data_IF_624698184755
#
_entry.id   IF_624698184755
#
_cell.length_a   1.000
_cell.length_b   1.000
_cell.length_c   1.000
_cell.angle_alpha   90.00
_cell.angle_beta   90.00
_cell.angle_gamma   90.00
#
_symmetry.space_group_name_H-M   'P 1'
#
loop_
_entity.id
_entity.type
_entity.pdbx_description
1 polymer ?
#
# COMPACT_ATOMS: atom_id res chain seq x y z
N UNK A 1 -48.85 -33.03 61.26
CA UNK A 1 -48.27 -33.43 60.17
C UNK A 1 -48.10 -33.12 58.69
N UNK A 2 -47.02 -32.96 58.39
CA UNK A 2 -46.98 -32.69 57.15
C UNK A 2 -47.71 -32.57 55.70
N UNK A 3 -47.22 -31.30 55.25
CA UNK A 3 -46.69 -30.46 54.09
C UNK A 3 -46.96 -32.00 52.63
N UNK A 4 -47.47 -30.60 51.77
CA UNK A 4 -46.97 -31.26 50.43
C UNK A 4 -47.84 -30.17 49.21
N UNK A 5 -47.46 -29.11 49.39
CA UNK A 5 -47.91 -28.15 48.65
C UNK A 5 -46.83 -27.85 46.94
N UNK A 6 -46.86 -28.86 46.16
CA UNK A 6 -45.83 -28.71 44.88
C UNK A 6 -45.56 -27.46 43.85
N UNK A 7 -45.30 -26.77 44.85
CA UNK A 7 -44.91 -25.41 43.43
C UNK A 7 -43.64 -25.96 42.65
N UNK A 8 -44.74 -25.97 41.29
CA UNK A 8 -43.88 -26.63 40.09
C UNK A 8 -43.44 -25.05 39.50
N UNK A 9 -42.58 -24.83 39.87
CA UNK A 9 -41.26 -23.65 39.48
C UNK A 9 -40.89 -23.94 38.69
N UNK A 10 -41.43 -23.34 37.32
CA UNK A 10 -40.80 -23.56 35.71
C UNK A 10 -40.04 -22.69 35.44
N UNK A 11 -38.37 -22.56 36.01
CA UNK A 11 -37.26 -21.76 35.77
C UNK A 11 -37.38 -21.67 34.38
N UNK A 12 -38.41 -20.73 33.36
CA UNK A 12 -38.07 -20.04 32.42
C UNK A 12 -36.50 -19.85 32.17
N UNK A 13 -35.31 -21.06 31.47
CA UNK A 13 -33.68 -20.54 31.01
C UNK A 13 -34.09 -19.75 29.41
N UNK A 14 -34.42 -18.18 29.64
CA UNK A 14 -34.08 -18.04 28.09
C UNK A 14 -32.50 -18.16 28.34
N UNK A 15 -32.05 -19.21 27.27
CA UNK A 15 -30.39 -19.49 26.62
C UNK A 15 -30.78 -18.00 26.14
N UNK A 16 -29.95 -16.91 26.29
CA UNK A 16 -29.72 -15.97 24.90
C UNK A 16 -28.66 -17.16 24.32
N UNK A 17 -28.92 -17.02 22.95
CA UNK A 17 -28.57 -17.65 22.07
C UNK A 17 -27.48 -16.46 21.82
N UNK A 18 -26.67 -15.77 22.26
CA UNK A 18 -25.89 -14.96 22.15
C UNK A 18 -25.09 -15.57 20.95
N UNK A 19 -25.29 -14.83 19.53
CA UNK A 19 -24.41 -15.32 18.59
C UNK A 19 -22.74 -14.90 18.79
N UNK A 20 -22.17 -16.36 19.10
CA UNK A 20 -20.42 -15.83 19.24
C UNK A 20 -20.03 -15.48 17.87
N UNK A 21 -19.72 -14.06 18.14
CA UNK A 21 -18.91 -13.98 17.05
C UNK A 21 -17.79 -14.20 16.84
N UNK A 22 -17.11 -14.48 15.91
CA UNK A 22 -15.92 -14.91 15.73
C UNK A 22 -14.91 -13.34 15.81
N UNK A 23 -14.24 -13.00 16.59
CA UNK A 23 -13.45 -12.23 16.87
C UNK A 23 -12.04 -12.38 15.84
N UNK A 24 -11.94 -11.00 15.14
CA UNK A 24 -10.41 -11.11 14.33
C UNK A 24 -10.19 -10.33 14.64
N UNK A 25 -8.85 -9.75 14.64
CA UNK A 25 -7.77 -8.49 14.89
C UNK A 25 -7.17 -8.77 13.59
N UNK A 26 -7.11 -7.31 13.03
CA UNK A 26 -6.09 -6.70 12.02
C UNK A 26 -5.51 -5.60 12.39
N UNK A 27 -4.08 -6.12 12.52
CA UNK A 27 -3.02 -5.34 12.95
C UNK A 27 -2.82 -4.07 11.83
N UNK A 28 -3.11 -2.88 12.43
CA UNK A 28 -3.17 -1.32 11.06
C UNK A 28 -2.03 -0.48 10.98
N UNK A 29 -1.84 0.44 11.90
CA UNK A 29 -1.10 1.67 11.76
C UNK A 29 -1.40 2.35 12.86
N UNK A 30 0.08 4.01 12.79
CA UNK A 30 -0.18 4.67 13.14
C UNK A 30 -2.11 5.42 13.52
N UNK A 31 -2.54 5.83 14.04
CA UNK A 31 -4.24 6.60 14.52
C UNK A 31 -4.85 7.37 13.66
N UNK A 32 -3.48 7.97 13.10
CA UNK A 32 -3.61 8.89 11.96
C UNK A 32 -3.26 8.52 10.51
N UNK A 33 -3.06 7.01 10.50
CA UNK A 33 -2.29 6.66 9.16
C UNK A 33 -3.23 5.82 8.22
N UNK A 34 -2.97 5.77 7.14
CA UNK A 34 -3.63 5.12 6.16
C UNK A 34 -4.55 3.57 6.26
N UNK A 35 -3.78 2.97 7.35
CA UNK A 35 -3.99 1.65 7.87
C UNK A 35 -4.92 1.95 8.57
N UNK A 36 -5.26 2.37 9.19
CA UNK A 36 -6.01 2.41 10.64
C UNK A 36 -7.59 2.94 10.15
N UNK A 37 -7.07 3.46 8.61
CA UNK A 37 -8.85 4.11 7.82
C UNK A 37 -8.79 2.86 6.97
N UNK A 38 -8.03 1.89 6.62
CA UNK A 38 -8.19 0.76 6.23
C UNK A 38 -9.33 0.14 6.20
N UNK A 39 -8.73 -0.26 7.50
CA UNK A 39 -8.74 -1.60 8.47
C UNK A 39 -10.59 -1.18 9.13
N UNK A 40 -10.81 0.34 9.37
CA UNK A 40 -11.69 0.85 9.74
C UNK A 40 -12.80 1.13 8.95
N UNK A 41 -12.54 0.92 7.46
CA UNK A 41 -13.43 0.99 6.52
C UNK A 41 -13.67 -0.18 6.52
N UNK A 42 -13.30 -1.73 6.51
CA UNK A 42 -13.66 -3.15 5.81
C UNK A 42 -13.96 -3.45 7.20
N UNK A 43 -13.94 -2.58 8.31
CA UNK A 43 -14.51 -3.42 9.69
C UNK A 43 -16.34 -2.75 9.70
N UNK A 44 -16.41 -1.71 9.37
CA UNK A 44 -17.76 -1.10 8.61
C UNK A 44 -18.27 -1.80 7.62
N UNK A 45 -18.18 -2.07 6.79
CA UNK A 45 -18.93 -3.45 5.88
C UNK A 45 -19.19 -4.27 6.39
N UNK A 46 -18.44 -5.31 7.21
CA UNK A 46 -18.32 -6.32 7.77
C UNK A 46 -19.60 -5.95 9.09
N UNK A 47 -18.99 -5.44 9.77
CA UNK A 47 -20.42 -4.79 11.11
C UNK A 47 -20.21 -5.91 12.27
N UNK A 48 -21.34 -6.17 12.82
CA UNK A 48 -21.83 -7.28 13.37
C UNK A 48 -22.26 -7.91 12.10
N UNK A 49 -22.66 -8.54 11.09
CA UNK A 49 -23.26 -8.91 10.04
C UNK A 49 -22.52 -10.12 9.91
N UNK A 50 -22.75 -11.09 9.22
CA UNK A 50 -22.09 -12.59 9.17
C UNK A 50 -21.32 -13.01 10.39
N UNK A 51 -21.83 -12.33 11.41
CA UNK A 51 -21.46 -13.69 12.64
C UNK A 51 -19.98 -13.40 12.81
N UNK A 52 -18.95 -12.09 12.47
CA UNK A 52 -17.65 -11.99 12.22
C UNK A 52 -17.33 -10.11 12.88
N UNK A 53 -16.28 -10.59 13.67
CA UNK A 53 -16.14 -9.16 14.56
C UNK A 53 -14.60 -8.75 14.28
N UNK A 54 -14.69 -7.50 13.07
CA UNK A 54 -13.13 -7.13 13.15
C UNK A 54 -13.13 -6.26 13.92
N UNK A 55 -11.54 -6.46 14.60
CA UNK A 55 -11.06 -5.53 15.07
C UNK A 55 -9.80 -4.91 14.61
N UNK A 56 -10.27 -3.39 14.79
CA UNK A 56 -9.20 -2.51 14.00
C UNK A 56 -8.01 -2.49 15.69
N UNK A 57 -6.42 -3.06 15.51
CA UNK A 57 -5.57 -2.85 16.47
C UNK A 57 -4.93 -1.90 15.34
N UNK A 58 -4.40 -0.62 16.38
CA UNK A 58 -3.72 0.46 15.85
C UNK A 58 -2.43 -0.23 16.53
N UNK A 59 -1.31 0.06 15.54
CA UNK A 59 0.31 -0.10 15.92
C UNK A 59 1.33 0.07 15.33
N UNK A 60 2.58 0.42 15.67
CA UNK A 60 3.42 1.64 15.41
C UNK A 60 3.62 1.17 13.20
N UNK A 61 2.69 0.25 12.35
CA UNK A 61 2.66 0.44 11.29
C UNK A 61 3.38 -1.26 10.68
N UNK A 62 3.92 -1.31 9.16
CA UNK A 62 4.63 -2.75 8.52
C UNK A 62 5.80 -3.00 9.65
N UNK A 63 6.67 -2.26 9.98
CA UNK A 63 7.86 -3.39 10.52
C UNK A 63 7.22 -4.08 12.01
N UNK A 64 6.31 -3.42 12.91
CA UNK A 64 5.54 -3.50 14.14
C UNK A 64 4.26 -5.01 13.61
N UNK A 65 3.70 -4.31 12.49
CA UNK A 65 2.89 -5.84 11.90
C UNK A 65 3.56 -7.24 11.91
N UNK A 66 4.87 -7.06 10.85
CA UNK A 66 5.85 -7.92 10.15
C UNK A 66 6.38 -8.83 11.50
N UNK A 67 6.77 -8.21 12.65
CA UNK A 67 7.39 -8.62 13.87
C UNK A 67 6.32 -9.34 14.78
N UNK A 68 5.36 -8.83 14.67
CA UNK A 68 4.17 -9.47 15.52
C UNK A 68 3.32 -10.67 14.40
N UNK A 69 3.56 -10.81 13.30
CA UNK A 69 3.43 -12.23 12.64
C UNK A 69 3.89 -12.97 12.71
N UNK A 70 5.49 -12.50 12.29
CA UNK A 70 6.12 -13.42 12.31
C UNK A 70 6.88 -13.98 13.72
N UNK A 71 6.42 -13.59 14.37
CA UNK A 71 6.92 -14.17 15.86
C UNK A 71 6.19 -14.98 16.62
N UNK A 72 6.50 -16.61 16.58
CA UNK A 72 5.60 -17.30 16.99
C UNK A 72 4.55 -17.51 18.43
N UNK A 73 5.62 -16.42 19.07
CA UNK A 73 5.08 -16.36 20.67
C UNK A 73 3.43 -15.42 20.90
N UNK A 74 3.11 -14.84 19.48
CA UNK A 74 2.31 -13.96 19.20
C UNK A 74 0.59 -14.78 18.57
N UNK A 75 -0.43 -14.29 19.08
CA UNK A 75 -1.54 -15.00 18.60
C UNK A 75 -1.78 -13.67 17.65
N UNK A 76 -1.17 -13.05 16.89
CA UNK A 76 -1.50 -11.57 15.80
C UNK A 76 -1.06 -13.09 14.58
N UNK A 77 -2.48 -12.40 14.12
CA UNK A 77 -2.54 -13.60 12.63
C UNK A 77 -2.62 -13.05 11.47
N UNK A 78 -2.92 -11.63 11.10
CA UNK A 78 -3.25 -10.75 9.99
C UNK A 78 -2.82 -9.30 10.55
N UNK A 79 -2.64 -8.59 9.12
CA UNK A 79 -2.26 -7.45 9.59
C UNK A 79 -1.81 -7.17 8.47
N UNK A 80 -1.07 -5.30 8.05
CA UNK A 80 -1.27 -4.77 6.50
C UNK A 80 0.48 -4.40 7.12
N UNK A 81 0.93 -4.49 5.31
CA UNK A 81 2.59 -4.64 5.50
C UNK A 81 3.11 -3.73 4.35
N UNK A 82 3.76 -2.89 4.36
CA UNK A 82 3.71 -2.28 2.97
C UNK A 82 5.13 -2.98 1.86
N UNK A 83 4.70 -3.29 0.20
CA UNK A 83 4.85 -4.60 -0.44
C UNK A 83 6.43 -4.54 -0.21
N UNK A 84 7.14 -3.34 -0.13
CA UNK A 84 8.45 -2.77 0.08
C UNK A 84 9.29 -3.34 0.92
N UNK A 85 8.67 -3.57 2.14
CA UNK A 85 8.89 -4.03 3.43
C UNK A 85 9.04 -5.46 3.15
N UNK A 86 7.55 -6.02 2.95
CA UNK A 86 7.63 -7.54 3.17
C UNK A 86 9.28 -8.11 2.23
N UNK A 87 9.00 -7.39 0.53
CA UNK A 87 10.27 -7.63 -0.36
C UNK A 87 11.73 -7.71 0.69
N UNK A 88 11.86 -6.53 1.18
CA UNK A 88 13.18 -6.38 2.14
C UNK A 88 13.41 -7.57 2.78
N UNK A 89 12.27 -8.11 3.55
CA UNK A 89 12.41 -8.80 4.83
C UNK A 89 12.75 -10.50 3.72
N UNK A 90 11.96 -10.67 2.61
CA UNK A 90 12.38 -12.13 2.31
C UNK A 90 13.47 -11.93 1.18
N UNK A 91 14.01 -11.02 1.43
CA UNK A 91 16.06 -10.58 0.87
C UNK A 91 16.70 -10.87 1.50
N UNK A 92 16.67 -10.27 3.32
CA UNK A 92 16.85 -10.88 4.29
C UNK A 92 16.87 -12.23 5.06
N UNK A 93 16.35 -12.36 4.85
CA UNK A 93 15.99 -14.10 4.95
C UNK A 93 17.15 -14.80 3.71
N UNK A 94 16.91 -14.91 3.01
CA UNK A 94 17.77 -15.05 1.84
C UNK A 94 19.45 -15.15 1.73
N UNK A 95 19.55 -13.65 2.59
CA UNK A 95 20.61 -13.30 2.85
C UNK A 95 21.39 -14.17 3.87
N UNK A 96 20.53 -14.33 4.75
CA UNK A 96 20.90 -14.84 6.34
C UNK A 96 20.61 -15.76 6.88
N UNK A 97 20.09 -16.84 5.77
CA UNK A 97 19.86 -18.02 5.54
C UNK A 97 18.69 -18.18 7.02
N UNK A 98 17.80 -17.18 6.92
CA UNK A 98 16.38 -17.39 7.59
C UNK A 98 15.19 -17.84 6.78
N UNK A 99 14.28 -18.15 7.78
CA UNK A 99 12.57 -18.24 7.01
C UNK A 99 11.78 -17.28 8.17
N UNK A 100 11.63 -16.34 8.27
CA UNK A 100 10.84 -15.78 8.99
C UNK A 100 9.95 -15.48 8.32
N UNK A 101 9.51 -15.48 6.98
CA UNK A 101 8.66 -14.84 6.17
C UNK A 101 8.20 -16.03 5.46
N UNK A 102 8.28 -17.14 5.62
CA UNK A 102 7.70 -18.14 5.39
C UNK A 102 6.46 -18.74 5.40
N UNK A 103 5.76 -18.13 6.25
CA UNK A 103 4.65 -18.75 6.70
C UNK A 103 3.43 -17.64 5.97
N UNK A 104 4.14 -16.40 5.92
CA UNK A 104 3.30 -15.14 5.68
C UNK A 104 2.74 -15.12 3.93
N UNK A 105 1.58 -15.43 3.88
CA UNK A 105 0.77 -14.94 2.49
C UNK A 105 0.31 -13.41 2.58
N UNK A 106 -0.10 -12.96 1.41
CA UNK A 106 -0.45 -11.98 0.89
C UNK A 106 -1.52 -12.31 0.24
N UNK A 107 -3.37 -11.97 0.88
CA UNK A 107 -4.42 -12.42 0.90
C UNK A 107 -4.65 -11.81 -0.55
N UNK A 108 -4.53 -10.40 0.09
CA UNK A 108 -4.92 -9.22 -1.19
C UNK A 108 -3.91 -7.77 -1.28
N UNK A 109 -4.05 -7.39 -2.25
CA UNK A 109 -3.22 -5.92 -2.35
C UNK A 109 -4.23 -5.27 -2.20
N UNK A 110 -3.86 -3.89 -1.51
CA UNK A 110 -5.29 -3.25 -1.29
C UNK A 110 -4.14 -1.78 -1.75
N UNK A 111 -4.22 -0.57 -1.46
CA UNK A 111 -4.34 0.40 -1.78
C UNK A 111 -2.62 1.13 -2.28
N UNK A 112 -2.42 1.80 -2.92
CA UNK A 112 -0.98 2.27 -3.39
C UNK A 112 -0.67 3.26 -2.02
N UNK A 113 0.44 3.39 -1.61
CA UNK A 113 0.50 4.16 -0.18
C UNK A 113 2.27 4.99 -0.89
N UNK A 114 1.71 6.24 -0.92
CA UNK A 114 2.67 7.46 -2.04
C UNK A 114 3.60 7.70 -0.84
N UNK A 115 4.92 7.85 -1.17
CA UNK A 115 5.91 8.43 -0.80
C UNK A 115 6.07 9.94 -0.68
N UNK A 116 5.81 10.57 0.40
CA UNK A 116 5.51 12.14 0.78
C UNK A 116 6.76 12.44 0.88
N UNK A 117 7.63 13.11 0.95
CA UNK A 117 8.62 13.96 1.12
C UNK A 117 8.20 15.40 1.51
N UNK A 118 8.15 15.85 2.10
CA UNK A 118 7.97 17.55 2.90
C UNK A 118 8.77 18.13 3.70
N UNK A 119 9.09 19.11 3.24
CA UNK A 119 10.16 20.65 4.17
C UNK A 119 9.21 21.97 3.82
N UNK A 120 10.03 22.54 4.92
CA UNK A 120 9.62 24.14 4.93
C UNK A 120 10.07 24.81 3.69
N UNK A 121 8.97 25.22 3.09
CA UNK A 121 9.21 26.02 2.20
C UNK A 121 9.98 27.04 2.36
N UNK A 122 10.56 28.14 3.12
CA UNK A 122 11.43 28.66 3.23
C UNK A 122 12.86 27.45 2.94
N UNK A 123 12.82 26.86 3.48
CA UNK A 123 14.18 26.16 2.81
C UNK A 123 14.62 25.89 1.74
N UNK A 124 13.81 26.54 0.52
CA UNK A 124 14.27 25.80 -1.07
C UNK A 124 14.09 24.78 -1.87
N UNK A 125 14.48 24.02 -0.17
CA UNK A 125 14.42 22.42 -1.07
C UNK A 125 12.95 21.82 -2.17
N UNK A 126 13.39 21.46 -2.95
CA UNK A 126 12.46 20.76 -3.89
C UNK A 126 12.38 19.48 -4.80
N UNK A 127 13.00 18.62 -4.98
CA UNK A 127 13.88 17.43 -4.96
C UNK A 127 14.68 16.51 -4.35
N UNK A 128 14.51 15.49 -4.32
CA UNK A 128 15.19 14.36 -3.57
C UNK A 128 16.80 14.56 -3.55
N UNK A 129 17.42 15.21 -4.41
CA UNK A 129 18.69 15.44 -4.37
C UNK A 129 19.13 16.65 -3.76
N UNK A 130 18.26 17.55 -3.25
CA UNK A 130 18.36 18.86 -2.55
C UNK A 130 18.56 18.26 -1.01
N UNK A 131 18.59 17.18 -0.58
CA UNK A 131 18.92 16.27 0.55
C UNK A 131 19.97 15.81 0.67
N UNK A 132 21.31 16.29 -0.15
CA UNK A 132 22.53 16.07 0.63
C UNK A 132 22.70 16.68 1.34
N UNK A 133 23.26 16.14 2.14
CA UNK A 133 23.50 17.18 3.95
C UNK A 133 22.47 16.97 4.52
N UNK A 134 21.49 16.90 4.19
CA UNK A 134 20.50 17.57 5.27
C UNK A 134 19.88 16.51 6.14
N UNK A 135 19.22 17.28 6.97
CA UNK A 135 18.77 15.89 8.81
C UNK A 135 16.97 15.48 7.82
N UNK A 136 16.98 14.56 7.82
CA UNK A 136 15.83 13.57 7.18
C UNK A 136 15.62 12.89 8.05
N UNK A 137 14.03 13.55 8.35
CA UNK A 137 13.06 12.58 9.29
C UNK A 137 12.40 10.91 8.47
N UNK A 138 13.02 9.94 8.95
CA UNK A 138 12.06 8.89 7.85
C UNK A 138 11.37 7.71 8.74
N UNK A 139 10.58 8.78 10.00
CA UNK A 139 9.85 7.22 10.79
C UNK A 139 10.48 6.59 11.94
N UNK A 140 10.15 5.84 12.42
CA UNK A 140 10.71 5.32 14.16
C UNK A 140 10.97 3.60 13.34
N UNK A 141 11.21 3.02 13.87
CA UNK A 141 11.97 1.36 14.08
C UNK A 141 10.04 0.54 13.69
N UNK A 142 9.20 0.56 13.95
CA UNK A 142 8.17 0.29 13.86
C UNK A 142 7.20 0.88 12.38
N UNK A 143 7.54 1.91 11.97
CA UNK A 143 6.80 2.18 10.68
C UNK A 143 7.93 1.67 9.69
N UNK A 144 7.40 1.13 8.40
CA UNK A 144 7.63 0.72 7.40
C UNK A 144 8.00 1.85 6.48
N UNK A 145 8.10 3.52 6.30
CA UNK A 145 8.61 4.79 6.23
C UNK A 145 10.03 4.50 6.13
N UNK A 146 10.48 4.23 7.68
CA UNK A 146 11.89 3.73 8.03
C UNK A 146 12.63 3.06 6.99
N UNK A 147 12.16 2.00 6.38
CA UNK A 147 12.71 1.10 5.54
C UNK A 147 12.51 1.54 4.01
N UNK A 148 11.78 1.89 4.11
CA UNK A 148 11.67 2.86 2.19
C UNK A 148 12.54 4.07 2.49
N UNK A 149 12.43 4.76 3.35
CA UNK A 149 13.21 5.70 3.46
C UNK A 149 15.13 5.78 3.29
N UNK A 150 15.60 4.02 3.87
CA UNK A 150 16.71 3.42 3.78
C UNK A 150 16.73 3.32 2.55
N UNK A 151 16.12 2.71 1.50
CA UNK A 151 16.30 1.93 1.01
C UNK A 151 16.04 3.03 -0.25
N UNK A 152 15.70 4.20 -0.47
CA UNK A 152 15.81 5.31 -0.95
C UNK A 152 17.25 5.72 -1.35
N UNK A 153 17.78 5.99 0.17
CA UNK A 153 18.80 6.79 0.66
C UNK A 153 19.80 5.52 -0.17
N UNK A 154 20.21 4.31 0.12
CA UNK A 154 20.79 3.39 -0.31
C UNK A 154 20.99 3.40 -2.32
N UNK A 155 19.84 3.43 -2.29
CA UNK A 155 20.30 3.32 -3.85
C UNK A 155 20.03 4.55 -4.90
N UNK A 156 19.32 5.95 -4.01
CA UNK A 156 20.44 7.02 -4.62
C UNK A 156 21.23 7.17 -4.22
N UNK A 157 22.03 6.94 -3.64
CA UNK A 157 23.68 7.30 -2.87
C UNK A 157 23.41 8.63 -2.92
N UNK A 158 22.35 9.38 -1.97
CA UNK A 158 22.10 10.54 -1.39
C UNK A 158 22.34 10.66 -0.09
N UNK A 159 23.13 11.97 0.50
CA UNK A 159 24.24 11.58 1.88
C UNK A 159 23.41 12.14 2.74
N UNK A 160 22.03 11.91 3.16
CA UNK A 160 21.37 12.52 4.12
C UNK A 160 21.36 12.20 5.58
N UNK A 161 21.67 13.15 6.64
CA UNK A 161 21.78 12.61 8.01
C UNK A 161 20.67 12.05 8.41
N UNK A 162 20.44 10.62 8.71
CA UNK A 162 19.15 10.08 9.02
C UNK A 162 18.90 10.67 10.53
N UNK A 163 17.81 10.95 10.94
CA UNK A 163 16.96 10.98 12.29
C UNK A 163 15.58 10.48 11.96
N UNK A 164 15.78 9.47 13.38
CA UNK A 164 14.54 8.78 13.39
C UNK A 164 13.08 9.55 14.11
N UNK A 165 12.15 9.95 13.68
CA UNK A 165 11.17 10.75 14.25
C UNK A 165 9.93 10.10 13.89
N UNK A 166 9.02 9.87 14.75
CA UNK A 166 7.79 8.84 14.42
C UNK A 166 6.75 9.65 13.64
N UNK A 167 6.02 9.39 13.42
CA UNK A 167 5.08 9.77 12.72
C UNK A 167 4.29 11.29 13.09
N UNK A 168 3.75 11.13 14.16
CA UNK A 168 2.98 12.02 15.25
C UNK A 168 3.90 13.63 15.64
N UNK A 169 5.24 13.43 15.34
CA UNK A 169 6.05 14.01 15.56
C UNK A 169 7.07 14.80 14.25
N UNK A 170 6.55 14.03 13.30
CA UNK A 170 7.15 14.49 12.25
C UNK A 170 7.12 16.60 11.53
N UNK A 171 5.65 17.18 11.51
CA UNK A 171 5.84 18.05 11.64
C UNK A 171 6.01 19.34 12.73
N UNK A 172 6.00 18.84 14.08
CA UNK A 172 6.71 19.37 14.88
C UNK A 172 8.10 19.65 14.66
N UNK A 173 8.64 18.55 14.60
CA UNK A 173 10.40 18.26 14.52
C UNK A 173 10.90 19.42 13.17
N UNK A 174 9.71 18.97 11.74
CA UNK A 174 10.38 20.28 10.80
C UNK A 174 9.76 21.47 11.13
N UNK A 175 8.55 22.09 11.72
CA UNK A 175 8.51 23.39 12.40
C UNK A 175 9.39 24.33 13.14
N UNK A 176 10.42 22.94 14.16
CA UNK A 176 11.07 23.08 14.94
C UNK A 176 12.73 23.21 13.98
N UNK A 177 12.66 22.85 13.13
CA UNK A 177 14.16 23.16 12.34
C UNK A 177 15.10 21.81 13.03
N UNK A 178 14.36 20.65 13.39
CA UNK A 178 15.46 19.77 14.05
C UNK A 178 15.67 18.67 13.05
N UNK A 179 14.82 18.57 11.87
CA UNK A 179 14.73 18.01 10.52
C UNK A 179 14.74 18.74 9.56
N UNK A 180 15.68 18.95 8.22
CA UNK A 180 15.34 19.93 7.19
C UNK A 180 13.93 19.12 6.14
N UNK A 181 14.23 18.20 6.45
CA UNK A 181 12.69 17.42 5.74
C UNK A 181 12.00 16.07 5.96
N UNK A 182 11.10 16.16 6.03
CA UNK A 182 10.25 14.38 6.48
C UNK A 182 9.97 13.41 5.10
N UNK A 183 10.32 12.33 5.40
CA UNK A 183 9.84 11.21 4.22
C UNK A 183 8.91 10.33 5.14
N UNK A 184 7.54 10.44 4.77
CA UNK A 184 6.17 9.50 4.92
C UNK A 184 5.79 8.87 4.32
N UNK A 185 5.25 7.13 4.21
CA UNK A 185 4.91 6.73 3.24
C UNK A 185 3.38 6.44 3.66
N UNK A 186 2.42 6.42 2.90
CA UNK A 186 1.14 6.12 2.93
C UNK A 186 0.10 6.44 2.33
N UNK A 187 -0.92 6.26 2.29
CA UNK A 187 -2.16 6.87 1.09
C UNK A 187 -2.53 8.30 1.48
N UNK A 188 -2.52 8.78 0.07
CA UNK A 188 -2.96 10.39 0.59
C UNK A 188 -4.59 10.50 0.51
N UNK A 189 -5.04 11.61 0.53
CA UNK A 189 -4.53 12.04 2.11
C UNK A 189 -3.95 11.82 3.22
N UNK A 190 -3.09 11.91 4.08
CA UNK A 190 -2.88 11.24 5.50
C UNK A 190 -3.23 12.58 6.16
N UNK A 191 -3.96 11.76 7.22
CA UNK A 191 -4.84 13.04 8.34
C UNK A 191 -3.62 13.87 9.10
N UNK A 192 -2.44 13.48 9.07
CA UNK A 192 -1.40 14.11 9.71
C UNK A 192 -0.72 15.18 8.72
N UNK A 193 -1.10 15.50 7.45
CA UNK A 193 -0.91 16.29 6.24
C UNK A 193 -1.60 17.18 5.98
N UNK A 194 -3.03 16.92 6.23
CA UNK A 194 -4.33 17.42 6.32
C UNK A 194 -4.14 18.82 6.91
N UNK A 195 -3.66 19.34 6.32
CA UNK A 195 -3.26 21.06 7.75
C UNK A 195 -3.99 22.33 6.84
N UNK A 196 -4.87 22.94 7.60
CA UNK A 196 -5.75 24.26 7.24
C UNK A 196 -4.15 25.13 7.05
N UNK A 197 -4.29 25.66 5.56
CA UNK A 197 -2.82 26.69 5.81
C UNK A 197 -3.06 27.73 6.12
N UNK A 198 -4.35 28.42 6.61
CA UNK A 198 -4.54 29.59 7.85
C UNK A 198 -3.91 29.28 8.62
N UNK A 199 -4.14 28.03 9.23
CA UNK A 199 -3.05 27.72 10.77
C UNK A 199 -2.07 27.47 11.11
N UNK A 200 -1.70 26.89 9.65
CA UNK A 200 0.48 26.28 9.16
C UNK A 200 1.27 27.53 9.04
N UNK A 201 1.46 27.64 10.60
CA UNK A 201 2.68 29.04 10.79
C UNK A 201 4.04 28.72 10.12
N UNK A 202 4.65 27.33 9.18
CA UNK A 202 5.11 27.68 8.67
C UNK A 202 4.83 26.81 7.77
N UNK A 203 4.94 27.27 6.41
CA UNK A 203 4.35 26.67 5.22
C UNK A 203 5.24 25.83 4.75
N UNK A 204 5.17 24.74 4.55
CA UNK A 204 5.26 23.38 3.80
C UNK A 204 5.50 23.25 2.14
N UNK A 205 6.23 22.86 1.97
CA UNK A 205 6.03 22.07 0.73
C UNK A 205 6.42 20.65 0.32
N UNK A 206 5.65 20.12 -0.90
CA UNK A 206 6.08 19.13 -1.40
C UNK A 206 7.16 18.73 -2.13
N UNK A 207 8.05 17.81 -2.07
CA UNK A 207 9.64 17.86 -3.04
C UNK A 207 8.76 16.61 -3.95
N UNK A 208 9.60 16.86 -5.25
CA UNK A 208 9.53 16.11 -6.01
C UNK A 208 10.46 14.96 -5.93
N UNK A 209 9.82 13.32 -6.50
CA UNK A 209 11.00 12.68 -6.67
C UNK A 209 10.73 11.94 -7.90
N UNK A 210 12.09 11.81 -8.70
CA UNK A 210 12.80 11.58 -9.76
C UNK A 210 13.42 10.27 -10.06
N UNK A 211 12.91 9.55 -10.78
CA UNK A 211 14.68 8.51 -10.69
C UNK A 211 15.34 8.46 -11.62
N UNK A 212 16.68 9.25 -11.40
CA UNK A 212 17.54 9.88 -11.97
C UNK A 212 18.60 9.03 -12.18
N UNK A 213 19.14 7.20 -11.21
CA UNK A 213 19.92 6.74 -11.28
C UNK A 213 19.34 5.39 -11.11
N UNK A 214 17.97 4.88 -11.72
CA UNK A 214 17.80 3.97 -11.23
C UNK A 214 16.86 3.23 -10.06
N UNK A 215 17.42 4.31 -8.82
CA UNK A 215 17.00 3.57 -7.45
C UNK A 215 15.47 3.64 -7.51
N UNK A 216 14.83 3.91 -8.43
CA UNK A 216 12.79 3.89 -8.18
C UNK A 216 12.60 2.02 -8.89
N UNK A 217 13.50 1.78 -9.40
CA UNK A 217 13.22 0.85 -10.19
C UNK A 217 12.29 -0.77 -9.69
N UNK A 218 12.14 -0.35 -8.12
CA UNK A 218 10.65 -1.46 -7.57
C UNK A 218 9.72 -0.75 -7.01
N UNK A 219 9.52 0.71 -7.22
CA UNK A 219 8.40 1.55 -6.43
C UNK A 219 6.98 1.54 -8.03
N UNK A 220 6.17 1.47 -8.06
CA UNK A 220 5.83 2.30 -9.09
C UNK A 220 5.19 3.60 -9.09
N UNK A 221 5.50 4.11 -10.19
CA UNK A 221 5.50 5.78 -10.65
C UNK A 221 4.05 5.94 -10.25
N UNK A 222 3.59 7.12 -9.30
CA UNK A 222 2.55 7.98 -8.47
C UNK A 222 3.00 9.39 -8.94
N UNK A 223 1.64 10.13 -8.38
CA UNK A 223 1.67 11.67 -7.95
C UNK A 223 0.46 11.64 -7.02
N UNK A 224 1.32 12.85 -6.16
CA UNK A 224 0.16 13.30 -5.06
C UNK A 224 -0.77 14.69 -5.62
N UNK A 225 -1.79 14.72 -5.73
CA UNK A 225 -2.16 15.66 -6.35
C UNK A 225 -2.34 16.83 -5.90
N UNK A 226 -2.57 17.74 -6.33
CA UNK A 226 -3.20 19.28 -5.81
C UNK A 226 -3.99 19.10 -4.93
N UNK A 227 -5.34 18.52 -5.37
CA UNK A 227 -6.32 18.13 -4.47
C UNK A 227 -6.21 17.34 -3.17
N UNK A 228 -5.19 16.66 -3.34
CA UNK A 228 -4.87 15.67 -2.25
C UNK A 228 -4.77 16.47 -0.82
N UNK A 229 -4.16 17.80 -0.72
CA UNK A 229 -3.78 18.62 0.48
C UNK A 229 -4.05 20.14 -0.01
N UNK A 230 -5.22 20.73 1.08
CA UNK A 230 -5.55 22.51 0.52
C UNK A 230 -3.95 22.86 0.34
N UNK A 231 -2.56 22.76 0.97
CA UNK A 231 -1.74 23.92 1.14
C UNK A 231 -0.59 23.32 -0.32
N UNK A 232 -0.87 22.33 -0.81
CA UNK A 232 -0.56 21.58 -2.04
C UNK A 232 -0.49 22.84 -3.12
N UNK A 233 0.43 23.39 -3.64
CA UNK A 233 0.26 24.19 -4.47
C UNK A 233 -0.05 23.34 -6.13
N UNK A 234 0.35 22.26 -6.34
CA UNK A 234 0.66 21.57 -7.81
C UNK A 234 0.99 20.19 -7.53
N UNK A 235 0.37 19.52 -8.74
CA UNK A 235 0.10 17.94 -8.38
C UNK A 235 1.78 17.72 -8.12
N UNK A 236 2.32 16.83 -7.68
CA UNK A 236 4.08 16.67 -7.01
C UNK A 236 4.27 15.10 -7.79
N UNK A 237 4.70 14.21 -8.98
CA UNK A 237 5.68 13.42 -8.88
C UNK A 237 6.01 12.70 -7.75
N UNK A 238 5.62 11.32 -8.28
CA UNK A 238 6.53 10.53 -6.80
C UNK A 238 6.10 9.12 -6.97
N UNK A 239 6.60 8.24 -5.99
CA UNK A 239 6.70 6.68 -6.07
C UNK A 239 5.82 6.31 -5.26
N UNK A 240 4.70 5.19 -5.58
CA UNK A 240 4.49 4.74 -4.48
C UNK A 240 4.89 3.17 -4.31
N UNK A 241 4.49 2.02 -2.55
CA UNK A 241 4.45 0.79 -2.91
C UNK A 241 3.11 0.54 -2.60
N UNK A 242 2.75 -0.69 -2.48
CA UNK A 242 1.38 -1.40 -2.39
C UNK A 242 1.81 -2.01 -0.76
N UNK A 243 -0.21 -1.29 0.15
CA UNK A 243 -0.52 -1.80 0.77
C UNK A 243 -1.22 -3.40 1.48
N UNK A 244 -0.72 -4.50 1.86
CA UNK A 244 -0.63 -5.75 1.34
C UNK A 244 -1.22 -6.04 2.77
N UNK A 245 -1.88 -6.81 2.88
CA UNK A 245 -3.52 -7.49 4.01
C UNK A 245 -2.42 -8.89 3.66
N UNK A 246 -2.02 -8.96 4.26
CA UNK A 246 -0.77 -10.19 4.78
C UNK A 246 -1.63 -10.94 6.48
N UNK A 247 -1.13 -12.15 5.94
CA UNK A 247 -1.73 -13.07 6.90
C UNK A 247 -0.26 -14.08 7.44
N UNK A 248 -0.28 -14.63 8.96
CA UNK A 248 0.79 -16.06 8.89
C UNK A 248 -0.38 -17.43 8.89
N UNK A 249 0.05 -18.37 7.78
CA UNK A 249 -0.77 -19.20 7.65
C UNK A 249 -0.54 -20.25 8.34
N UNK A 250 0.44 -20.37 8.66
CA UNK A 250 0.82 -21.35 10.01
C UNK A 250 0.29 -21.04 11.47
N UNK A 251 -0.36 -19.96 12.07
CA UNK A 251 -1.11 -19.47 12.83
C UNK A 251 -2.71 -19.55 12.24
N UNK A 252 -2.96 -19.88 11.76
CA UNK A 252 -4.81 -19.97 11.36
C UNK A 252 -5.26 -21.42 11.28
N UNK A 253 -6.26 -20.95 12.07
CA UNK A 253 -7.10 -22.19 12.32
C UNK A 253 -7.99 -22.63 10.66
N UNK A 254 -8.74 -23.29 11.08
CA UNK A 254 -9.96 -23.64 9.57
C UNK A 254 -10.86 -22.90 9.64
N UNK A 255 -11.24 -22.11 10.72
CA UNK A 255 -12.68 -21.33 11.22
C UNK A 255 -11.37 -19.62 10.61
N UNK A 256 -10.45 -19.22 11.17
CA UNK A 256 -9.60 -18.21 11.02
C UNK A 256 -9.31 -18.09 9.22
N UNK A 257 -9.19 -19.60 8.66
CA UNK A 257 -9.09 -19.00 7.18
C UNK A 257 -10.16 -18.58 6.68
N UNK A 258 -11.87 -19.59 6.84
CA UNK A 258 -12.93 -18.85 6.32
C UNK A 258 -13.08 -17.51 6.60
N UNK A 259 -13.13 -17.41 7.75
CA UNK A 259 -13.13 -15.92 8.06
C UNK A 259 -12.31 -14.81 7.15
N UNK A 260 -10.82 -15.41 6.62
CA UNK A 260 -10.24 -14.53 6.16
C UNK A 260 -10.55 -14.21 4.45
N UNK A 261 -11.17 -15.37 4.01
CA UNK A 261 -12.16 -15.59 2.60
C UNK A 261 -13.50 -14.72 2.72
N UNK A 262 -13.71 -14.83 3.89
CA UNK A 262 -15.03 -13.92 3.98
C UNK A 262 -14.56 -12.26 4.07
N UNK A 263 -13.45 -11.99 4.54
CA UNK A 263 -12.88 -10.33 4.49
C UNK A 263 -12.54 -10.20 3.23
N UNK A 264 -12.07 -10.73 2.89
CA UNK A 264 -11.46 -10.90 1.30
C UNK A 264 -12.94 -10.71 0.08
N UNK A 265 -13.38 -11.44 0.70
CA UNK A 265 -14.77 -11.65 -0.44
C UNK A 265 -15.60 -10.29 -0.30
N UNK A 266 -16.02 -9.72 1.01
CA UNK A 266 -16.77 -8.58 1.33
C UNK A 266 -16.13 -7.74 0.70
N UNK A 267 -14.76 -7.03 0.63
CA UNK A 267 -14.02 -6.19 -0.05
C UNK A 267 -14.06 -6.09 -1.15
N UNK A 268 -14.01 -7.52 -2.07
CA UNK A 268 -14.34 -7.43 -3.31
C UNK A 268 -15.50 -7.15 -3.89
N UNK A 269 -17.03 -7.62 -3.33
CA UNK A 269 -18.33 -7.61 -3.25
C UNK A 269 -18.64 -5.77 -3.25
N UNK A 270 -17.70 -5.73 -2.37
CA UNK A 270 -18.14 -3.90 -1.82
C UNK A 270 -17.33 -2.93 -2.43
N UNK A 271 -15.93 -3.37 -3.20
CA UNK A 271 -15.43 -2.15 -3.49
C UNK A 271 -16.00 -1.01 -4.56
N UNK A 272 -17.01 -0.91 -4.81
CA UNK A 272 -17.61 0.32 -5.48
C UNK A 272 -17.81 1.29 -4.13
N UNK A 273 -18.84 0.42 -3.29
CA UNK A 273 -19.10 1.49 -1.84
C UNK A 273 -17.50 1.80 -1.49
N UNK A 274 -16.86 0.98 -0.92
CA UNK A 274 -15.45 1.62 -0.49
C UNK A 274 -14.65 2.75 -1.81
N UNK A 275 -14.69 2.39 -2.74
CA UNK A 275 -14.40 3.55 -3.60
C UNK A 275 -15.03 4.70 -4.13
N UNK A 276 -16.47 5.05 -3.08
CA UNK A 276 -17.30 6.25 -2.94
C UNK A 276 -16.76 6.46 -1.88
N UNK A 277 -17.48 5.88 -0.82
CA UNK A 277 -17.44 6.44 0.60
C UNK A 277 -16.05 6.49 1.62
N UNK A 278 -14.94 5.16 1.38
CA UNK A 278 -13.94 5.21 1.88
C UNK A 278 -12.68 6.31 1.37
N UNK A 279 -12.13 5.80 2.17
CA UNK A 279 -10.53 6.59 2.19
C UNK A 279 -10.17 6.71 0.38
N UNK A 280 -9.67 7.96 0.02
CA UNK A 280 -9.66 8.04 -1.33
C UNK A 280 -9.05 6.90 -2.30
N UNK A 281 -7.71 6.43 -1.97
CA UNK A 281 -7.11 5.36 -2.63
C UNK A 281 -7.43 4.12 -2.74
N UNK A 282 -9.04 3.62 -2.18
CA UNK A 282 -9.80 2.49 -2.79
C UNK A 282 -9.91 2.43 -4.16
N UNK A 283 -10.01 3.55 -4.77
CA UNK A 283 -10.04 3.68 -6.21
C UNK A 283 -8.69 3.18 -6.72
N UNK A 284 -7.43 2.58 -5.91
CA UNK A 284 -6.30 2.25 -6.59
C UNK A 284 -6.00 1.01 -6.39
N UNK A 285 -7.80 0.79 -5.99
CA UNK A 285 -7.52 -1.35 -5.84
C UNK A 285 -7.95 -1.87 -6.49
N UNK A 286 -7.25 -2.48 -7.48
CA UNK A 286 -7.29 -3.49 -8.52
C UNK A 286 -7.70 -4.73 -8.04
N UNK A 287 -8.62 -5.70 -8.53
CA UNK A 287 -8.86 -7.26 -8.64
C UNK A 287 -8.81 -7.46 -9.34
N UNK A 288 -8.07 -8.21 -9.62
CA UNK A 288 -7.22 -9.37 -11.00
C UNK A 288 -8.37 -9.67 -12.32
N UNK A 289 -9.76 -10.20 -11.61
CA UNK A 289 -10.57 -10.94 -12.38
C UNK A 289 -12.24 -9.69 -12.47
N UNK A 290 -11.46 -8.79 -12.06
CA UNK A 290 -12.99 -7.55 -12.60
C UNK A 290 -12.54 -6.93 -13.78
N UNK A 291 -13.15 -6.84 -15.10
CA UNK A 291 -13.48 -6.29 -16.80
C UNK A 291 -12.83 -4.69 -16.03
N UNK A 292 -11.68 -3.94 -16.38
CA UNK A 292 -11.96 -2.82 -16.13
C UNK A 292 -13.14 -2.42 -16.94
N UNK A 293 -13.65 -1.43 -16.47
CA UNK A 293 -14.30 -0.47 -16.72
C UNK A 293 -13.40 1.04 -16.98
N UNK A 294 -13.36 0.49 -18.67
CA UNK A 294 -12.76 1.82 -19.16
C UNK A 294 -13.87 3.18 -19.03
N UNK A 295 -13.10 4.08 -18.18
CA UNK A 295 -14.12 5.44 -18.09
C UNK A 295 -14.26 5.49 -19.61
N UNK A 296 -15.17 5.85 -20.34
CA UNK A 296 -14.77 5.97 -22.03
C UNK A 296 -13.88 7.11 -22.54
N UNK A 297 -12.63 6.71 -23.54
CA UNK A 297 -12.22 7.45 -24.13
C UNK A 297 -12.53 7.39 -25.54
N UNK A 298 -13.09 7.89 -26.18
CA UNK A 298 -13.79 7.76 -27.42
C UNK A 298 -12.57 7.58 -28.21
N UNK A 299 -12.65 5.73 -28.21
CA UNK A 299 -11.81 4.97 -29.16
C UNK A 299 -12.38 4.97 -30.50
N UNK A 300 -11.44 5.23 -31.38
CA UNK A 300 -11.66 4.81 -33.22
C UNK A 300 -11.16 3.53 -33.13
N UNK A 301 -11.94 2.91 -33.62
CA UNK A 301 -12.34 1.68 -33.74
C UNK A 301 -11.18 1.53 -35.43
N UNK A 302 -9.78 0.22 -34.51
CA UNK A 302 -8.76 -0.32 -35.92
C UNK A 302 -9.15 -1.76 -36.13
N UNK A 303 -8.91 -2.26 -37.17
CA UNK A 303 -9.41 -3.51 -37.40
C UNK A 303 -8.43 -4.32 -37.40
N UNK A 304 -8.37 -5.69 -36.63
CA UNK A 304 -7.32 -6.60 -36.26
C UNK A 304 -7.67 -7.43 -37.66
N UNK A 305 -6.81 -7.60 -37.91
CA UNK A 305 -5.86 -8.50 -39.14
C UNK A 305 -5.38 -9.68 -38.07
N UNK A 306 -5.55 -11.04 -38.62
CA UNK A 306 -4.70 -12.48 -38.87
C UNK A 306 -4.17 -13.38 -37.74
N UNK A 307 -5.14 -14.32 -37.11
CA UNK A 307 -4.42 -14.84 -36.34
C UNK A 307 -3.08 -16.24 -36.68
N UNK A 308 -2.08 -16.26 -35.75
CA UNK A 308 -1.18 -16.56 -36.02
C UNK A 308 -1.14 -18.18 -35.84
N UNK A 309 -0.54 -18.76 -36.88
CA UNK A 309 -0.40 -19.86 -37.26
C UNK A 309 0.90 -20.88 -36.45
N UNK A 310 1.04 -22.49 -36.32
CA UNK A 310 1.04 -22.60 -35.25
C UNK A 310 2.61 -23.49 -35.38
N UNK A 311 3.15 -22.86 -36.07
CA UNK A 311 4.79 -22.74 -36.51
C UNK A 311 6.00 -22.35 -35.70
N UNK A 312 5.70 -21.20 -35.33
CA UNK A 312 7.00 -20.73 -34.57
C UNK A 312 7.50 -21.34 -33.22
N UNK A 313 8.48 -22.12 -33.27
CA UNK A 313 8.64 -23.05 -32.13
C UNK A 313 10.32 -22.45 -31.68
N UNK A 314 11.10 -22.62 -32.75
CA UNK A 314 12.60 -22.25 -32.56
C UNK A 314 13.07 -20.70 -33.00
N UNK A 315 12.28 -19.50 -32.11
CA UNK A 315 13.17 -18.46 -32.26
C UNK A 315 13.02 -17.75 -30.40
N UNK A 316 14.19 -18.19 -30.44
CA UNK A 316 14.69 -17.51 -28.54
C UNK A 316 14.25 -16.08 -28.78
N UNK A 317 13.22 -14.99 -28.49
CA UNK A 317 12.89 -13.85 -28.56
C UNK A 317 13.56 -12.96 -27.18
N UNK A 318 14.61 -12.70 -26.97
CA UNK A 318 14.76 -12.07 -25.97
C UNK A 318 14.18 -10.88 -25.37
N UNK A 319 12.78 -10.85 -24.41
CA UNK A 319 12.11 -9.78 -24.28
C UNK A 319 12.67 -9.04 -23.16
N UNK A 320 13.08 -8.07 -23.57
CA UNK A 320 13.83 -6.95 -23.16
C UNK A 320 12.29 -5.81 -22.74
N UNK A 321 12.19 -6.20 -21.36
CA UNK A 321 11.15 -5.56 -21.22
C UNK A 321 11.56 -3.90 -20.73
N UNK A 322 11.29 -2.79 -21.47
CA UNK A 322 11.66 -1.55 -21.57
C UNK A 322 10.21 -0.51 -20.78
N UNK A 323 10.19 -0.29 -19.81
CA UNK A 323 9.29 0.86 -18.65
C UNK A 323 8.15 0.57 -19.27
N UNK A 324 7.15 0.62 -18.26
CA UNK A 324 6.08 1.10 -18.22
C UNK A 324 5.42 2.51 -18.14
N UNK A 325 4.38 2.54 -18.96
CA UNK A 325 3.84 4.65 -19.01
C UNK A 325 2.16 4.36 -19.73
N UNK A 326 1.96 5.17 -18.91
CA UNK A 326 0.04 5.29 -18.99
C UNK A 326 -0.27 7.00 -20.30
N UNK A 327 0.09 6.61 -21.72
CA UNK A 327 -0.18 7.45 -22.81
C UNK A 327 0.59 6.71 -23.52
N UNK A 328 -0.78 6.55 -24.97
CA UNK A 328 -0.15 5.98 -26.36
C UNK A 328 1.29 6.74 -26.87
N UNK A 329 2.01 6.05 -27.56
CA UNK A 329 3.29 6.25 -28.81
C UNK A 329 2.94 5.56 -30.09
N UNK A 330 2.52 5.99 -30.93
CA UNK A 330 2.70 5.21 -32.63
C UNK A 330 3.63 4.30 -32.06
N UNK A 331 3.60 3.29 -33.23
CA UNK A 331 4.98 2.54 -33.30
C UNK A 331 6.24 3.38 -34.23
N UNK A 332 7.27 3.08 -32.84
CA UNK A 332 8.72 3.49 -33.80
C UNK A 332 9.83 2.38 -34.34
N UNK A 333 10.64 2.90 -35.09
CA UNK A 333 11.60 2.31 -35.64
C UNK A 333 13.09 2.83 -34.93
N UNK A 334 13.45 2.26 -34.23
CA UNK A 334 14.52 2.23 -33.25
C UNK A 334 16.07 1.73 -34.15
N UNK A 335 17.60 2.56 -34.57
CA UNK A 335 18.46 1.94 -34.61
C UNK A 335 19.62 1.71 -33.64
N UNK A 336 19.96 0.53 -33.50
CA UNK A 336 21.35 0.22 -32.70
C UNK A 336 21.98 -0.46 -33.86
N UNK A 337 23.09 0.52 -33.58
CA UNK A 337 24.77 -0.21 -34.30
C UNK A 337 24.12 -0.17 -35.85
N UNK A 338 23.57 0.29 -36.38
CA UNK A 338 23.41 0.26 -37.74
C UNK A 338 22.21 -0.69 -38.27
N UNK A 339 21.48 -1.30 -37.26
CA UNK A 339 20.41 -2.64 -37.51
C UNK A 339 19.00 -1.67 -36.99
N UNK A 340 18.16 -1.73 -37.86
CA UNK A 340 16.86 -1.22 -37.51
C UNK A 340 15.76 -2.46 -37.10
N UNK A 341 15.02 -1.72 -35.43
CA UNK A 341 14.02 -2.66 -34.71
C UNK A 341 13.08 -1.79 -34.66
N UNK A 342 11.81 -2.95 -35.10
CA UNK A 342 10.61 -2.25 -34.70
C UNK A 342 10.32 -2.50 -32.89
N UNK A 343 9.13 -0.93 -32.67
CA UNK A 343 9.10 -1.12 -31.51
C UNK A 343 7.48 -1.64 -32.05
N UNK A 344 7.06 -2.69 -30.66
CA UNK A 344 6.08 -3.01 -30.76
C UNK A 344 5.18 -2.44 -29.86
N UNK A 345 4.29 -1.42 -29.22
CA UNK A 345 3.48 -1.29 -28.01
C UNK A 345 2.14 -2.38 -28.21
N UNK A 346 1.96 -3.15 -26.79
CA UNK A 346 0.86 -3.19 -26.53
C UNK A 346 0.43 -3.04 -24.82
N UNK A 347 -0.83 -3.10 -24.63
CA UNK A 347 -1.22 -3.08 -23.37
C UNK A 347 -1.44 -3.70 -22.16
N UNK A 348 -0.78 -3.96 -21.49
CA UNK A 348 -0.46 -5.41 -20.67
C UNK A 348 -0.78 -4.89 -18.93
N UNK A 349 -1.94 -5.16 -18.42
CA UNK A 349 -2.33 -4.92 -16.69
C UNK A 349 -1.83 -3.69 -16.64
N UNK A 350 -3.06 -2.56 -17.25
CA UNK A 350 -3.36 -1.70 -16.90
C UNK A 350 -2.14 -0.75 -17.46
N UNK A 351 -1.25 -0.73 -18.20
CA UNK A 351 -0.27 -0.18 -19.10
C UNK A 351 0.20 -0.59 -20.40
N UNK A 352 0.54 0.53 -21.09
CA UNK A 352 1.55 0.34 -22.33
C UNK A 352 2.26 -0.07 -21.98
N UNK A 353 3.03 -1.10 -22.64
CA UNK A 353 4.55 -2.17 -22.63
C UNK A 353 5.11 -1.80 -24.24
N UNK A 354 6.53 -2.12 -23.92
CA UNK A 354 6.96 -1.70 -25.15
C UNK A 354 7.77 -3.17 -25.31
N UNK A 355 7.81 -4.00 -26.43
CA UNK A 355 8.91 -4.78 -27.17
C UNK A 355 9.78 -4.49 -28.36
N UNK A 356 10.77 -4.39 -28.66
CA UNK A 356 11.67 -4.95 -29.81
C UNK A 356 11.55 -6.11 -30.62
N UNK A 357 11.25 -5.94 -31.61
CA UNK A 357 11.51 -6.99 -32.48
C UNK A 357 11.68 -7.03 -33.56
#
# INVERSE_FOLDING_TARGET
>A
MNINKRFLLITLFFLSLGQAFCQMVILSGPEKGSYNRFVGDIASLLGEKNGIRLENRTSGGSAYNFKMLADPNTNYRIGLIQSDYLNLMEAEDKINNTNKTGSLKVVMQLATEQIHLVAKTSSGLTNLQDLDMKRVGIGNEEQGSMATARIIKERSQISWTTVYVGFDEMLSRLSKGSIDAGLLVGSAPLDLLDIDPQVMIDEITMLELDDFNGWARYYENDTIYRDDYKWNAKNTPTFGVRTLLVVNESKLTSEDKQTVSVIKSSIIQNLDQLRRQGHPKWRTVIIPDEPIVEMEKNAVVTKTTDQLTADSKDEITFRVQIYSRNYIREDEQITINGKSYNIYVYFYLGAYRYTIG
#
